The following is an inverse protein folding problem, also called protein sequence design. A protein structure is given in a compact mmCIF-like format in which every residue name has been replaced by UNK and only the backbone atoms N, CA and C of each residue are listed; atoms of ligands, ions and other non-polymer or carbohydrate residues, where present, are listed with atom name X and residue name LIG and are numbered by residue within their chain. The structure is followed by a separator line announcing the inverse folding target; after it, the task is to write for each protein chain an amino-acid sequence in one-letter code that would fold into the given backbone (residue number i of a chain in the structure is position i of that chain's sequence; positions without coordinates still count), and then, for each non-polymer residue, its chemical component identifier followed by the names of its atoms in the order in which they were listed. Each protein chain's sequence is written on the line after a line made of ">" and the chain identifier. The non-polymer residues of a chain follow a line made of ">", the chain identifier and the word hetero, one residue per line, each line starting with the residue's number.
data_IF_220749978947
#
_entry.id   IF_220749978947
#
_cell.length_a   1.000
_cell.length_b   1.000
_cell.length_c   1.000
_cell.angle_alpha   90.00
_cell.angle_beta   90.00
_cell.angle_gamma   90.00
#
_symmetry.space_group_name_H-M   'P 1'
#
loop_
_entity.id
_entity.type
_entity.pdbx_description
1 polymer ?
#
# COMPACT_ATOMS: atom_id res chain seq x y z
N UNK A 1 -19.79 -6.44 20.23
CA UNK A 1 -18.47 -7.51 20.73
C UNK A 1 -17.59 -8.29 20.24
N UNK A 2 -16.65 -8.24 19.84
CA UNK A 2 -15.61 -8.70 18.79
C UNK A 2 -14.95 -10.18 19.55
N UNK A 3 -14.65 -11.38 18.88
CA UNK A 3 -14.64 -12.46 19.48
C UNK A 3 -12.68 -12.07 19.53
N UNK A 4 -12.38 -12.56 20.50
CA UNK A 4 -10.51 -12.29 20.34
C UNK A 4 -9.76 -13.61 19.93
N UNK A 5 -10.53 -14.60 19.61
CA UNK A 5 -10.18 -15.37 18.90
C UNK A 5 -9.89 -15.47 17.20
N UNK A 6 -10.73 -14.40 16.50
CA UNK A 6 -10.71 -14.23 15.03
C UNK A 6 -9.40 -13.63 14.86
N UNK A 7 -8.52 -13.70 14.46
CA UNK A 7 -7.40 -12.69 14.04
C UNK A 7 -7.85 -12.52 12.53
N UNK A 8 -8.30 -10.85 12.37
CA UNK A 8 -8.85 -10.00 11.73
C UNK A 8 -7.99 -10.94 10.12
N UNK A 9 -8.80 -10.96 8.93
CA UNK A 9 -8.39 -11.91 8.20
C UNK A 9 -6.90 -11.35 6.82
N UNK A 10 -5.68 -11.50 6.71
CA UNK A 10 -4.59 -11.35 6.65
C UNK A 10 -4.78 -10.15 5.68
N UNK A 11 -4.11 -8.99 5.69
CA UNK A 11 -3.91 -8.34 4.37
C UNK A 11 -3.57 -7.27 4.26
N UNK A 12 -3.20 -6.90 3.53
CA UNK A 12 -2.41 -5.64 2.87
C UNK A 12 -2.55 -4.34 3.43
N UNK A 13 -2.18 -3.42 4.79
CA UNK A 13 -2.03 -2.29 5.05
C UNK A 13 -2.12 -1.22 3.53
N UNK A 14 -2.95 -0.10 3.70
CA UNK A 14 -2.60 0.91 2.75
C UNK A 14 -3.07 2.04 3.57
N UNK A 15 -1.89 2.62 4.33
CA UNK A 15 -1.76 3.61 4.95
C UNK A 15 -1.86 4.97 4.48
N UNK A 16 -2.78 5.88 4.23
CA UNK A 16 -2.83 7.43 3.48
C UNK A 16 -3.15 8.20 4.29
N UNK A 17 -2.38 9.58 3.82
CA UNK A 17 -2.97 10.87 4.56
C UNK A 17 -4.27 10.89 4.15
N UNK A 18 -4.79 11.85 5.14
CA UNK A 18 -6.39 11.97 4.96
C UNK A 18 -7.18 12.72 3.58
N UNK A 19 -6.13 13.84 2.95
CA UNK A 19 -6.33 14.53 2.27
C UNK A 19 -6.82 13.60 0.81
N UNK A 20 -6.14 12.42 0.68
CA UNK A 20 -6.45 11.15 -0.43
C UNK A 20 -7.40 9.96 -0.30
N UNK A 21 -8.07 10.03 0.49
CA UNK A 21 -9.38 9.46 1.83
C UNK A 21 -10.09 9.73 -0.10
N UNK A 22 -10.63 10.22 -0.67
CA UNK A 22 -11.53 9.85 -1.92
C UNK A 22 -10.63 10.57 -3.30
N UNK A 23 -9.35 10.34 -3.17
CA UNK A 23 -7.96 10.00 -4.40
C UNK A 23 -7.64 9.23 -5.52
N UNK A 24 -7.64 9.63 -6.34
CA UNK A 24 -7.26 8.61 -7.40
C UNK A 24 -6.17 7.74 -6.83
N UNK A 25 -5.13 8.05 -6.11
CA UNK A 25 -4.04 7.14 -5.60
C UNK A 25 -4.96 6.31 -5.23
N UNK A 26 -5.42 6.52 -3.98
CA UNK A 26 -5.97 5.22 -2.99
C UNK A 26 -6.79 4.22 -3.79
N UNK A 27 -7.68 4.88 -4.80
CA UNK A 27 -8.55 3.76 -5.32
C UNK A 27 -7.75 3.02 -6.63
N UNK A 28 -7.07 3.42 -7.24
CA UNK A 28 -6.22 2.97 -8.06
C UNK A 28 -5.46 1.58 -7.75
N UNK A 29 -4.94 1.94 -6.24
CA UNK A 29 -3.98 0.98 -5.82
C UNK A 29 -4.98 0.11 -5.01
N UNK A 30 -5.89 0.08 -4.92
CA UNK A 30 -7.03 -0.68 -4.16
C UNK A 30 -7.52 -1.92 -5.56
N UNK A 31 -7.89 -1.29 -6.81
CA UNK A 31 -7.88 -1.59 -7.40
C UNK A 31 -6.95 -3.01 -8.19
N UNK A 32 -5.77 -2.50 -7.74
CA UNK A 32 -4.82 -3.51 -8.20
C UNK A 32 -4.40 -4.88 -7.21
N UNK A 33 -4.74 -4.53 -6.01
CA UNK A 33 -4.36 -5.60 -5.15
C UNK A 33 -5.88 -6.36 -5.48
N UNK A 34 -7.10 -5.70 -5.55
CA UNK A 34 -8.27 -6.58 -5.91
C UNK A 34 -8.18 -7.19 -7.20
N UNK A 35 -7.52 -6.79 -8.29
CA UNK A 35 -6.95 -8.00 -9.67
C UNK A 35 -5.60 -8.77 -9.24
N UNK A 36 -5.17 -8.97 -8.33
CA UNK A 36 -4.57 -9.75 -7.61
C UNK A 36 -5.53 -10.72 -6.57
N UNK A 37 -6.30 -10.75 -6.29
CA UNK A 37 -6.85 -11.27 -5.53
C UNK A 37 -6.19 -11.39 -4.05
N UNK A 38 -5.84 -10.22 -3.84
CA UNK A 38 -5.50 -10.20 -2.35
C UNK A 38 -6.21 -9.19 -1.47
N UNK A 39 -6.17 -9.54 -0.50
CA UNK A 39 -7.18 -8.28 0.49
C UNK A 39 -6.23 -7.41 1.18
N UNK A 40 -6.89 -6.06 1.22
CA UNK A 40 -6.82 -5.00 1.72
C UNK A 40 -7.37 -4.45 2.68
N UNK A 41 -6.55 -3.27 3.34
CA UNK A 41 -7.34 -2.52 4.23
C UNK A 41 -6.36 -1.06 4.04
N UNK A 42 -7.46 -0.04 3.80
CA UNK A 42 -7.06 0.78 3.59
C UNK A 42 -7.06 1.82 5.57
N UNK A 43 -6.03 2.55 5.30
CA UNK A 43 -6.37 3.45 7.02
C UNK A 43 -5.90 4.98 6.79
N UNK A 44 -6.69 5.40 7.17
CA UNK A 44 -6.24 7.39 7.07
C UNK A 44 -5.23 7.30 8.24
N UNK A 45 -4.21 8.15 8.38
CA UNK A 45 -2.64 8.13 8.95
C UNK A 45 -2.82 10.03 9.11
N UNK A 46 -3.65 10.55 10.33
CA UNK A 46 -3.17 12.06 10.71
C UNK A 46 -1.67 12.44 11.09
N UNK A 47 -1.23 13.07 10.83
CA UNK A 47 0.15 13.31 11.77
C UNK A 47 1.43 12.73 11.11
N UNK A 48 1.30 12.44 9.62
CA UNK A 48 2.13 11.52 9.10
C UNK A 48 2.19 12.12 7.52
N UNK A 49 3.25 12.34 6.63
CA UNK A 49 3.15 12.81 5.60
C UNK A 49 4.24 12.34 4.55
N UNK A 50 4.97 11.90 4.93
CA UNK A 50 6.08 10.90 4.34
C UNK A 50 5.69 9.89 3.76
N UNK A 51 5.64 9.88 2.45
CA UNK A 51 5.01 8.17 1.75
C UNK A 51 5.60 6.76 2.10
N UNK A 52 7.31 7.14 2.42
CA UNK A 52 7.81 5.69 3.16
C UNK A 52 7.36 5.43 4.46
N UNK A 53 7.24 6.58 5.34
CA UNK A 53 7.13 6.29 6.61
C UNK A 53 5.94 5.89 6.81
N UNK A 54 4.60 6.42 6.06
CA UNK A 54 3.46 5.80 5.78
C UNK A 54 3.43 4.16 5.37
N UNK A 55 4.25 3.92 4.77
CA UNK A 55 4.04 2.60 3.93
C UNK A 55 4.73 1.51 5.07
N UNK A 56 5.75 2.07 5.71
CA UNK A 56 6.65 1.49 6.62
C UNK A 56 5.39 0.93 7.96
N UNK A 57 4.87 1.67 8.19
CA UNK A 57 3.78 2.02 9.69
C UNK A 57 2.59 0.69 8.42
N UNK A 58 2.18 0.94 7.78
CA UNK A 58 1.39 0.26 6.99
C UNK A 58 2.14 -1.58 7.27
N UNK A 59 3.64 -1.74 6.60
CA UNK A 59 3.88 -3.10 6.69
C UNK A 59 3.98 -3.53 8.39
N UNK A 60 4.46 -2.73 9.02
CA UNK A 60 5.04 -3.44 10.43
C UNK A 60 3.22 -3.98 10.78
N UNK A 61 2.49 -3.63 10.80
CA UNK A 61 0.91 -3.20 11.28
C UNK A 61 0.38 -4.74 10.51
N UNK A 62 0.22 -4.96 8.97
CA UNK A 62 0.04 -5.88 8.08
C UNK A 62 0.71 -6.90 8.61
N UNK A 63 -0.18 -8.16 8.76
CA UNK A 63 0.08 -9.71 8.55
C UNK A 63 0.81 -10.19 7.68
N UNK A 64 0.51 -9.62 6.01
CA UNK A 64 1.15 -9.65 5.27
C UNK A 64 2.32 -9.29 4.70
N UNK A 65 2.74 -8.54 5.95
CA UNK A 65 4.34 -7.51 6.07
C UNK A 65 4.37 -6.71 4.82
N UNK A 66 3.35 -6.56 3.94
CA UNK A 66 3.68 -6.20 2.89
C UNK A 66 2.37 -4.52 3.41
N UNK A 67 3.42 -3.27 2.76
CA UNK A 67 2.61 -2.01 3.47
C UNK A 67 2.26 -0.81 1.68
N UNK A 68 1.92 -0.29 1.83
CA UNK A 68 1.63 1.02 0.91
C UNK A 68 1.55 2.27 1.68
N UNK A 69 1.64 3.08 1.20
CA UNK A 69 1.74 4.57 1.87
C UNK A 69 1.61 5.20 0.78
N UNK A 70 0.50 6.46 1.03
CA UNK A 70 0.28 7.09 0.03
C UNK A 70 0.59 8.72 1.40
N UNK A 71 1.44 9.65 0.29
CA UNK A 71 1.47 11.13 0.76
C UNK A 71 0.23 11.87 0.70
N UNK A 72 0.20 13.55 1.20
CA UNK A 72 -0.48 14.35 0.79
C UNK A 72 -0.29 14.64 -0.71
N UNK A 73 0.54 14.82 -0.91
CA UNK A 73 1.14 15.07 -2.49
C UNK A 73 0.64 13.90 -3.67
N UNK A 74 0.07 12.38 -2.56
CA UNK A 74 -0.14 11.57 -3.70
C UNK A 74 1.00 10.73 -4.55
N UNK A 75 2.27 10.89 -3.71
CA UNK A 75 3.70 10.26 -3.62
C UNK A 75 2.69 9.24 -3.03
N UNK A 76 3.27 8.04 -4.02
CA UNK A 76 2.80 6.48 -3.09
C UNK A 76 4.36 5.79 -3.23
N UNK A 77 4.16 5.23 -1.96
CA UNK A 77 5.52 4.00 -1.62
C UNK A 77 5.12 2.90 -1.07
N UNK A 78 5.47 1.64 -2.02
CA UNK A 78 5.39 0.09 -1.40
C UNK A 78 6.71 -0.31 -1.10
N UNK A 79 6.68 -1.33 0.17
CA UNK A 79 7.55 -1.81 0.60
C UNK A 79 7.01 -3.30 1.49
N UNK A 80 8.36 -4.00 1.81
CA UNK A 80 7.36 -4.91 2.76
C UNK A 80 8.44 -4.43 4.39
N UNK A 81 7.62 -5.28 5.12
CA UNK A 81 8.53 -4.81 6.57
C UNK A 81 9.97 -5.66 6.66
N UNK A 82 10.82 -6.29 6.04
CA UNK A 82 11.84 -7.11 6.22
C UNK A 82 12.72 -6.02 4.97
N UNK A 83 12.37 -4.96 4.43
CA UNK A 83 12.92 -4.30 3.36
C UNK A 83 13.83 -3.23 4.24
N UNK A 84 14.89 -2.71 3.67
CA UNK A 84 15.62 -1.32 4.31
C UNK A 84 14.70 -0.88 4.40
N UNK A 85 14.92 0.06 6.05
CA UNK A 85 13.72 1.20 6.12
C UNK A 85 14.00 2.00 5.33
N UNK A 86 15.48 2.62 4.77
CA UNK A 86 15.64 4.10 4.11
C UNK A 86 15.56 3.93 2.67
N UNK A 87 14.86 3.04 1.96
CA UNK A 87 14.37 3.51 0.38
C UNK A 87 12.87 2.50 0.50
N UNK A 88 12.33 3.20 -0.53
CA UNK A 88 11.51 2.35 -1.17
C UNK A 88 12.07 1.20 -1.67
N UNK A 89 10.71 -0.06 -2.01
CA UNK A 89 10.64 -0.97 -2.79
C UNK A 89 10.80 -0.89 -4.12
N UNK A 90 9.18 -0.12 -4.16
CA UNK A 90 8.92 0.93 -5.39
C UNK A 90 8.28 1.86 -4.79
N UNK A 91 8.06 2.37 -6.39
CA UNK A 91 7.48 4.24 -5.51
C UNK A 91 7.11 4.89 -7.19
N UNK A 92 5.85 5.58 -7.35
CA UNK A 92 4.84 6.26 -7.43
C UNK A 92 5.33 7.44 -7.36
N UNK A 93 5.58 8.69 -7.92
CA UNK A 93 5.73 10.27 -7.37
C UNK A 93 4.23 10.89 -7.30
N UNK A 94 4.51 11.92 -7.11
CA UNK A 94 2.99 12.75 -7.01
C UNK A 94 2.73 12.91 -9.14
N UNK A 95 1.45 12.83 -9.18
CA UNK A 95 0.78 12.81 -10.13
C UNK A 95 1.21 11.81 -10.89
N UNK A 96 1.48 10.54 -10.67
CA UNK A 96 1.60 9.05 -11.69
C UNK A 96 0.63 8.79 -12.11
N UNK A 97 0.19 8.44 -13.21
CA UNK A 97 -0.41 8.05 -14.24
C UNK A 97 -1.52 7.10 -13.72
N UNK A 98 -2.69 7.09 -13.79
CA UNK A 98 -4.01 5.77 -13.53
C UNK A 98 -2.94 4.32 -13.33
N UNK A 99 -2.40 4.00 -14.48
CA UNK A 99 -2.12 2.73 -14.95
C UNK A 99 -0.78 2.31 -13.84
N UNK A 100 -0.01 3.33 -13.96
CA UNK A 100 1.20 3.23 -12.93
C UNK A 100 0.68 2.94 -11.23
N UNK A 101 -0.14 4.15 -10.92
CA UNK A 101 -0.64 3.65 -10.01
C UNK A 101 -1.33 2.17 -9.66
N UNK A 102 -2.78 1.95 -10.42
CA UNK A 102 -3.04 0.47 -10.36
C UNK A 102 -1.53 -0.83 -10.49
N UNK A 103 -0.48 -0.40 -11.23
CA UNK A 103 0.30 -1.58 -11.00
C UNK A 103 1.44 -1.51 -9.81
N UNK A 104 1.64 -0.23 -9.34
CA UNK A 104 2.42 -0.38 -7.92
C UNK A 104 1.14 -1.65 -6.68
N UNK A 105 -0.05 -1.03 -7.45
CA UNK A 105 -1.23 -2.05 -6.30
C UNK A 105 -0.98 -3.60 -6.68
N UNK A 106 -0.68 -3.93 -7.99
CA UNK A 106 -0.69 -5.16 -8.58
C UNK A 106 0.81 -6.21 -7.79
N UNK A 107 1.62 -4.81 -7.87
CA UNK A 107 3.44 -5.22 -7.50
C UNK A 107 3.18 -5.19 -6.26
N UNK A 108 2.33 -4.89 -5.29
CA UNK A 108 2.10 -5.24 -3.72
C UNK A 108 1.16 -6.29 -3.51
N UNK A 109 0.37 -6.93 -4.40
CA UNK A 109 -0.07 -8.43 -4.70
C UNK A 109 0.68 -9.27 -5.23
N UNK A 110 1.84 -8.98 -5.93
CA UNK A 110 2.12 -10.23 -6.59
C UNK A 110 3.93 -10.23 -5.74
N UNK A 111 3.99 -9.32 -4.62
CA UNK A 111 4.80 -9.52 -3.56
C UNK A 111 4.47 -10.35 -2.39
N UNK A 112 2.92 -10.21 -1.99
CA UNK A 112 2.52 -11.38 -0.93
C UNK A 112 3.06 -12.64 -1.85
N UNK A 113 2.38 -12.60 -3.04
CA UNK A 113 2.38 -14.17 -3.63
C UNK A 113 3.65 -14.67 -4.53
N UNK A 114 4.41 -14.07 -4.00
CA UNK A 114 6.26 -13.74 -4.23
C UNK A 114 6.24 -14.56 -5.90
N UNK A 115 5.63 -13.64 -6.48
CA UNK A 115 5.68 -13.61 -8.05
C UNK A 115 6.73 -12.53 -8.80
N UNK A 116 7.62 -12.17 -9.89
CA UNK A 116 7.90 -10.98 -10.37
C UNK A 116 7.18 -9.90 -10.36
N UNK A 117 7.64 -8.80 -10.09
CA UNK A 117 6.73 -7.13 -10.78
C UNK A 117 6.52 -7.15 -12.39
N UNK A 118 5.22 -7.12 -12.10
CA UNK A 118 4.83 -5.92 -13.52
C UNK A 118 5.14 -4.91 -13.50
N UNK A 119 5.96 -4.27 -14.70
CA UNK A 119 5.80 -3.02 -15.00
C UNK A 119 4.92 -2.12 -15.86
N UNK A 120 4.80 -1.17 -15.57
CA UNK A 120 3.93 -0.13 -16.82
C UNK A 120 4.60 1.27 -16.92
N UNK A 121 4.33 1.53 -18.54
CA UNK A 121 5.46 2.70 -18.54
C UNK A 121 3.94 4.21 -18.19
#
# INVERSE_FOLDING_TARGET
>A
MQNPGVSSSPAVHVCYHPDQEAGEPLRQICLGLEEQGVPWRALPCSGQDNALALARQAAAHSALRTGLGIAASGEVVLTHAQYPADRPLRHCPPASSRAQLRNIGANAGQLVKVIPFSEAE
#
